data_IF_177960781097
#
_entry.id   IF_177960781097
#
_cell.length_a   1.000
_cell.length_b   1.000
_cell.length_c   1.000
_cell.angle_alpha   90.00
_cell.angle_beta   90.00
_cell.angle_gamma   90.00
#
_symmetry.space_group_name_H-M   'P 1'
#
loop_
_entity.id
_entity.type
_entity.pdbx_description
1 polymer ?
#
# COMPACT_ATOMS: atom_id res chain seq x y z
N UNK A 1 -24.59 -74.48 6.66
CA UNK A 1 -23.55 -73.77 6.62
C UNK A 1 -24.04 -72.60 6.67
N UNK A 2 -24.01 -71.70 7.72
CA UNK A 2 -24.60 -70.59 7.47
C UNK A 2 -23.89 -68.80 8.09
N UNK A 3 -23.32 -68.04 6.86
CA UNK A 3 -22.40 -67.24 7.30
C UNK A 3 -23.25 -65.98 7.94
N UNK A 4 -22.80 -65.70 9.04
CA UNK A 4 -22.95 -64.07 9.65
C UNK A 4 -22.50 -63.18 9.10
N UNK A 5 -23.35 -61.98 8.40
CA UNK A 5 -22.20 -61.13 8.45
C UNK A 5 -22.77 -59.74 9.54
N UNK A 6 -21.63 -59.55 9.99
CA UNK A 6 -21.30 -58.67 11.42
C UNK A 6 -21.43 -57.25 10.33
N UNK A 7 -22.41 -56.33 10.80
CA UNK A 7 -21.98 -55.23 9.84
C UNK A 7 -21.81 -53.87 11.68
N UNK A 8 -19.97 -54.07 11.27
CA UNK A 8 -19.92 -52.66 12.54
C UNK A 8 -20.22 -51.63 11.64
N UNK A 9 -21.21 -50.93 12.13
CA UNK A 9 -21.37 -49.52 12.13
C UNK A 9 -19.96 -48.62 12.44
N UNK A 10 -19.47 -48.46 11.71
CA UNK A 10 -18.34 -46.76 12.03
C UNK A 10 -19.17 -45.73 12.34
N UNK A 11 -19.41 -45.33 13.80
CA UNK A 11 -19.75 -44.19 13.94
C UNK A 11 -18.46 -43.05 13.37
N UNK A 12 -18.64 -42.41 12.22
CA UNK A 12 -17.86 -41.56 11.88
C UNK A 12 -18.48 -39.69 12.54
N UNK A 13 -17.77 -39.64 13.97
CA UNK A 13 -17.81 -38.45 14.51
C UNK A 13 -17.79 -37.61 13.18
N UNK A 14 -18.60 -36.81 12.67
CA UNK A 14 -18.16 -35.74 11.69
C UNK A 14 -17.43 -34.80 12.48
N UNK A 15 -15.73 -34.71 12.20
CA UNK A 15 -15.44 -33.40 12.41
C UNK A 15 -15.68 -32.53 11.43
N UNK A 16 -16.36 -31.94 12.30
CA UNK A 16 -16.88 -30.14 11.27
C UNK A 16 -15.79 -29.68 10.92
N UNK A 17 -15.50 -29.60 9.59
CA UNK A 17 -14.39 -28.94 9.16
C UNK A 17 -14.38 -27.25 9.30
N UNK A 18 -13.45 -26.90 10.36
CA UNK A 18 -13.68 -25.87 11.06
C UNK A 18 -13.28 -25.05 9.43
N UNK A 19 -14.32 -24.55 9.46
CA UNK A 19 -14.31 -22.89 8.60
C UNK A 19 -13.71 -22.02 8.44
N UNK A 20 -11.93 -22.70 7.93
CA UNK A 20 -11.21 -21.71 7.63
C UNK A 20 -11.74 -20.08 7.43
N UNK A 21 -11.33 -19.25 8.41
CA UNK A 21 -11.66 -17.80 8.06
C UNK A 21 -10.42 -17.62 7.34
N UNK A 22 -10.72 -17.74 6.44
CA UNK A 22 -9.03 -17.16 5.70
C UNK A 22 -8.73 -15.59 5.73
N UNK A 23 -9.83 -14.92 6.08
CA UNK A 23 -9.44 -13.57 6.09
C UNK A 23 -10.22 -12.89 7.06
N UNK A 24 -9.66 -11.69 8.04
CA UNK A 24 -9.63 -11.35 9.52
C UNK A 24 -9.93 -9.19 8.85
N UNK A 25 -10.97 -8.98 9.11
CA UNK A 25 -10.93 -7.58 9.21
C UNK A 25 -10.73 -7.21 10.72
N UNK A 26 -9.64 -6.34 11.13
CA UNK A 26 -8.95 -5.90 12.61
C UNK A 26 -8.96 -4.83 12.71
N UNK A 27 -10.00 -3.44 13.89
CA UNK A 27 -10.00 -2.13 13.89
C UNK A 27 -10.09 -2.10 15.25
N UNK A 28 -9.89 -0.78 15.49
CA UNK A 28 -10.22 -0.03 16.61
C UNK A 28 -11.69 0.32 17.16
N UNK A 29 -11.57 0.44 18.90
CA UNK A 29 -13.00 0.58 19.32
C UNK A 29 -13.13 2.12 18.85
N UNK A 30 -12.09 2.65 18.91
CA UNK A 30 -12.66 4.02 18.01
C UNK A 30 -13.10 4.25 16.64
N UNK A 31 -12.29 3.36 15.72
CA UNK A 31 -12.98 3.25 14.45
C UNK A 31 -14.52 2.96 14.60
N UNK A 32 -14.90 1.65 15.49
CA UNK A 32 -16.24 1.29 15.86
C UNK A 32 -17.22 2.12 16.37
N UNK A 33 -16.59 3.49 16.77
CA UNK A 33 -17.52 4.54 17.06
C UNK A 33 -18.12 5.61 15.79
N UNK A 34 -16.82 5.49 15.03
CA UNK A 34 -17.18 6.27 13.57
C UNK A 34 -17.93 5.77 12.74
N UNK A 35 -19.20 6.15 12.61
CA UNK A 35 -20.04 5.43 11.31
C UNK A 35 -19.40 5.15 9.82
N UNK A 36 -18.92 6.74 9.16
CA UNK A 36 -18.08 6.68 8.03
C UNK A 36 -16.95 5.74 8.34
N UNK A 37 -16.07 5.93 8.73
CA UNK A 37 -15.21 4.21 9.01
C UNK A 37 -15.69 3.05 9.14
N UNK A 38 -17.13 2.61 10.16
CA UNK A 38 -17.34 1.19 10.02
C UNK A 38 -17.73 0.65 8.77
N UNK A 39 -18.22 1.83 8.44
CA UNK A 39 -18.77 1.25 6.64
C UNK A 39 -17.78 1.27 6.21
N UNK A 40 -16.48 1.37 5.71
CA UNK A 40 -15.55 0.47 5.12
C UNK A 40 -15.09 -0.37 5.83
N UNK A 41 -15.47 -0.92 7.36
CA UNK A 41 -15.32 -2.31 7.98
C UNK A 41 -16.32 -3.25 7.21
N UNK A 42 -17.20 -2.48 7.10
CA UNK A 42 -18.69 -3.40 6.76
C UNK A 42 -18.48 -3.83 5.66
N UNK A 43 -17.65 -2.87 4.59
CA UNK A 43 -17.94 -3.03 3.04
C UNK A 43 -16.83 -4.42 2.72
N UNK A 44 -15.50 -4.31 3.55
CA UNK A 44 -14.29 -5.20 3.44
C UNK A 44 -14.85 -6.28 3.95
N UNK A 45 -15.27 -7.04 5.07
CA UNK A 45 -16.09 -7.69 5.89
C UNK A 45 -16.82 -8.68 4.95
N UNK A 46 -17.99 -7.43 4.44
CA UNK A 46 -18.67 -7.87 3.84
C UNK A 46 -18.00 -8.91 2.48
N UNK A 47 -17.82 -8.02 1.37
CA UNK A 47 -16.44 -8.43 0.29
C UNK A 47 -15.59 -9.54 0.48
N UNK A 48 -14.93 -9.94 1.83
CA UNK A 48 -14.37 -11.27 2.21
C UNK A 48 -14.80 -12.34 2.97
N UNK A 49 -16.18 -12.17 3.28
CA UNK A 49 -16.96 -12.75 3.99
C UNK A 49 -15.75 -13.00 5.73
N UNK A 50 -15.56 -11.54 6.31
CA UNK A 50 -14.47 -12.02 7.02
C UNK A 50 -14.93 -11.99 8.60
N UNK A 51 -14.35 -12.43 9.49
CA UNK A 51 -14.40 -11.52 10.80
C UNK A 51 -13.98 -10.98 10.77
N UNK A 52 -14.87 -9.76 11.91
CA UNK A 52 -14.48 -8.22 12.80
C UNK A 52 -13.82 -8.82 13.80
N UNK A 53 -12.54 -8.42 14.28
CA UNK A 53 -11.78 -8.00 14.97
C UNK A 53 -11.71 -6.75 15.73
N UNK A 54 -12.22 -6.65 16.96
CA UNK A 54 -11.84 -5.33 17.86
C UNK A 54 -10.62 -4.80 18.88
N UNK A 55 -10.14 -4.50 18.61
CA UNK A 55 -8.78 -4.03 20.10
C UNK A 55 -9.11 -2.67 20.36
N UNK A 56 -9.13 -2.49 22.07
CA UNK A 56 -9.15 -1.33 22.85
C UNK A 56 -7.62 0.21 22.14
N UNK A 57 -6.77 -0.75 23.05
CA UNK A 57 -5.73 0.06 23.19
C UNK A 57 -4.45 -0.34 22.02
N UNK A 58 -4.25 -1.99 21.87
CA UNK A 58 -3.36 -2.30 21.04
C UNK A 58 -3.75 -3.58 20.19
N UNK A 59 -2.85 -3.88 18.66
CA UNK A 59 -3.13 -4.53 18.39
C UNK A 59 -2.48 -6.38 18.78
N UNK A 60 -2.17 -6.13 20.07
CA UNK A 60 -1.63 -7.43 21.22
C UNK A 60 -3.12 -8.35 21.75
N UNK A 61 -3.98 -7.23 22.21
CA UNK A 61 -5.24 -7.86 22.69
C UNK A 61 -5.97 -8.74 22.08
N UNK A 62 -5.42 -9.05 20.27
CA UNK A 62 -6.37 -10.04 19.20
C UNK A 62 -5.57 -11.20 19.34
N UNK A 63 -4.45 -11.10 19.93
CA UNK A 63 -3.34 -12.74 19.72
C UNK A 63 -4.00 -13.79 20.22
N UNK A 64 -4.65 -14.16 20.83
CA UNK A 64 -5.88 -15.26 21.20
C UNK A 64 -6.09 -15.69 20.10
N UNK A 65 -7.43 -14.76 19.87
CA UNK A 65 -8.42 -14.93 18.63
C UNK A 65 -7.85 -15.17 17.16
N UNK A 66 -6.52 -14.57 16.89
CA UNK A 66 -5.95 -14.83 15.63
C UNK A 66 -5.43 -16.03 16.06
N UNK A 67 -4.46 -16.20 16.66
CA UNK A 67 -4.40 -17.91 16.93
C UNK A 67 -5.51 -19.58 16.81
N UNK A 68 -6.63 -18.20 16.96
CA UNK A 68 -7.66 -19.40 16.88
C UNK A 68 -8.52 -19.62 15.65
N UNK A 69 -8.30 -18.32 14.93
CA UNK A 69 -8.37 -18.22 13.72
C UNK A 69 -7.51 -18.93 12.71
N UNK A 70 -6.64 -18.92 13.04
CA UNK A 70 -4.93 -19.11 12.00
C UNK A 70 -5.85 -18.16 10.59
N UNK A 71 -5.93 -16.59 10.55
CA UNK A 71 -6.13 -16.46 9.06
C UNK A 71 -4.91 -16.70 8.17
N UNK A 72 -5.34 -16.04 7.28
CA UNK A 72 -3.99 -16.59 5.94
C UNK A 72 -3.83 -14.65 5.75
N UNK A 73 -5.50 -14.02 5.53
CA UNK A 73 -4.87 -12.48 5.52
C UNK A 73 -5.64 -11.16 6.79
N UNK A 74 -4.75 -10.87 7.19
CA UNK A 74 -5.72 -9.46 8.19
C UNK A 74 -5.39 -8.46 7.08
N UNK A 75 -6.93 -7.79 7.03
CA UNK A 75 -6.28 -6.29 7.00
C UNK A 75 -6.80 -5.38 8.58
N UNK A 76 -6.33 -4.10 8.40
CA UNK A 76 -6.90 -3.89 9.66
C UNK A 76 -6.58 -2.29 9.19
N UNK A 77 -8.25 -1.96 9.47
CA UNK A 77 -8.66 -0.51 8.98
C UNK A 77 -8.72 0.69 10.17
N UNK A 78 -7.95 1.46 10.29
CA UNK A 78 -7.54 2.06 11.36
C UNK A 78 -7.54 3.98 10.23
N UNK A 79 -7.95 4.78 11.44
CA UNK A 79 -7.78 5.99 10.95
C UNK A 79 -6.35 6.65 11.53
N UNK A 80 -5.52 7.47 10.17
CA UNK A 80 -4.40 7.60 10.40
C UNK A 80 -3.63 8.43 11.95
N UNK A 81 -4.58 9.06 12.40
CA UNK A 81 -4.23 9.51 13.75
C UNK A 81 -4.13 8.42 15.20
N UNK A 82 -4.49 7.47 14.42
CA UNK A 82 -3.80 6.23 15.32
C UNK A 82 -2.86 4.95 15.17
N UNK A 83 -2.26 5.83 13.80
CA UNK A 83 -1.08 4.91 13.25
C UNK A 83 0.12 5.57 13.01
N UNK A 84 0.94 5.07 13.70
CA UNK A 84 2.55 5.63 13.42
C UNK A 84 3.63 4.17 13.78
N UNK A 85 4.74 4.34 13.71
CA UNK A 85 6.02 3.62 13.31
C UNK A 85 5.26 2.23 14.56
N UNK A 86 4.90 2.51 15.77
CA UNK A 86 5.04 1.47 16.93
C UNK A 86 3.72 0.78 17.07
N UNK A 87 2.41 1.12 15.85
CA UNK A 87 1.95 0.58 15.88
C UNK A 87 2.23 -0.41 14.37
N UNK A 88 2.67 -0.47 13.46
CA UNK A 88 3.31 -1.14 12.30
C UNK A 88 4.15 -2.27 13.01
N UNK A 89 5.49 -2.03 13.81
CA UNK A 89 6.11 -2.48 14.79
C UNK A 89 5.58 -3.51 15.24
N UNK A 90 4.32 -3.24 15.68
CA UNK A 90 3.37 -4.53 16.91
C UNK A 90 2.56 -5.38 15.86
N UNK A 91 2.22 -4.67 14.62
CA UNK A 91 1.67 -5.82 13.73
C UNK A 91 2.70 -6.61 12.96
N UNK A 92 3.38 -6.18 12.78
CA UNK A 92 4.64 -7.62 12.15
C UNK A 92 5.49 -8.16 13.44
N UNK A 93 5.47 -7.72 14.93
CA UNK A 93 5.53 -8.74 15.50
C UNK A 93 4.30 -9.65 15.73
N UNK A 94 3.38 -9.13 15.70
CA UNK A 94 1.75 -9.67 16.15
C UNK A 94 1.69 -10.91 15.17
N UNK A 95 2.33 -10.95 14.06
CA UNK A 95 2.01 -11.52 12.63
C UNK A 95 3.08 -12.70 12.74
N UNK A 96 3.77 -13.04 13.42
CA UNK A 96 5.20 -13.94 13.64
C UNK A 96 4.67 -14.79 14.82
N UNK A 97 3.48 -14.17 16.18
CA UNK A 97 3.55 -14.98 17.21
C UNK A 97 2.28 -15.81 17.05
N UNK A 98 1.73 -16.35 15.98
CA UNK A 98 0.63 -17.51 15.82
C UNK A 98 1.39 -18.90 15.95
N UNK A 99 2.13 -18.90 15.49
CA UNK A 99 2.78 -20.30 16.18
C UNK A 99 4.22 -20.09 16.85
N UNK A 100 5.28 -21.14 17.09
CA UNK A 100 5.97 -20.90 17.34
C UNK A 100 7.29 -20.86 16.46
N UNK A 101 6.88 -20.51 15.18
CA UNK A 101 8.51 -20.90 14.00
C UNK A 101 8.75 -19.01 14.21
N UNK A 102 9.52 -18.73 13.39
CA UNK A 102 9.69 -17.50 13.13
C UNK A 102 9.69 -16.33 11.54
N UNK A 103 8.83 -16.85 11.24
CA UNK A 103 8.23 -16.50 10.19
C UNK A 103 7.12 -16.05 10.17
N UNK A 104 6.17 -14.99 9.34
CA UNK A 104 4.96 -14.74 9.61
C UNK A 104 3.78 -15.72 8.51
N UNK A 105 3.15 -15.56 9.62
CA UNK A 105 1.74 -16.43 9.68
C UNK A 105 0.54 -15.83 9.18
N UNK A 106 0.52 -14.96 8.70
CA UNK A 106 -0.13 -14.30 7.77
C UNK A 106 0.02 -13.34 6.96
N UNK A 107 -0.15 -12.73 5.92
CA UNK A 107 0.13 -11.24 5.19
C UNK A 107 -0.94 -10.52 5.15
N UNK A 108 -0.23 -9.24 5.90
CA UNK A 108 -1.58 -8.05 6.35
C UNK A 108 -0.98 -6.86 5.85
N UNK A 109 -1.91 -5.81 5.94
CA UNK A 109 -1.57 -4.49 5.16
C UNK A 109 -3.13 -3.68 6.09
N UNK A 110 -2.89 -2.07 6.17
CA UNK A 110 -3.50 -1.11 6.60
C UNK A 110 -3.78 -0.60 5.12
N UNK A 111 -5.74 -0.35 5.53
CA UNK A 111 -6.49 0.89 5.06
C UNK A 111 -6.63 1.50 5.71
N UNK A 112 -6.31 2.63 5.37
CA UNK A 112 -6.46 3.97 6.05
C UNK A 112 -6.92 5.31 4.60
N UNK A 113 -6.50 6.45 4.96
CA UNK A 113 -7.06 7.32 3.94
C UNK A 113 -6.68 8.80 4.68
N UNK A 114 -7.41 9.82 4.13
CA UNK A 114 -7.00 11.25 4.89
C UNK A 114 -8.91 11.53 5.22
N UNK A 115 -9.45 10.13 4.69
CA UNK A 115 -11.05 10.30 5.36
C UNK A 115 -11.33 8.51 5.29
N UNK A 116 -12.42 8.78 6.01
CA UNK A 116 -12.78 7.96 5.62
C UNK A 116 -13.19 6.85 3.79
N UNK A 117 -13.90 7.86 2.97
CA UNK A 117 -13.96 8.27 1.26
C UNK A 117 -13.03 7.49 0.77
N UNK A 118 -11.84 7.90 1.29
CA UNK A 118 -10.65 7.07 0.69
C UNK A 118 -10.26 5.95 0.69
N UNK A 119 -10.46 5.82 2.41
CA UNK A 119 -10.43 4.36 2.46
C UNK A 119 -10.98 3.19 1.53
N UNK A 120 -12.32 3.79 1.68
CA UNK A 120 -13.34 3.18 1.36
C UNK A 120 -13.31 2.95 -0.54
N UNK A 121 -12.97 3.43 -1.13
CA UNK A 121 -12.37 3.94 -2.51
C UNK A 121 -11.19 2.56 -2.69
N UNK A 122 -10.18 2.74 -1.67
CA UNK A 122 -8.86 1.40 -1.61
C UNK A 122 -9.68 -0.28 -1.79
N UNK A 123 -11.28 0.11 -0.75
CA UNK A 123 -11.70 -1.31 -0.99
C UNK A 123 -12.66 -1.47 -1.96
N UNK A 124 -13.17 -0.56 -2.57
CA UNK A 124 -14.09 -0.81 -4.01
C UNK A 124 -12.50 -1.11 -5.33
N UNK A 125 -11.76 0.12 -5.34
CA UNK A 125 -10.77 -0.50 -6.34
C UNK A 125 -10.23 -1.85 -6.43
N UNK A 126 -10.00 -2.57 -5.67
CA UNK A 126 -9.93 -4.30 -4.98
C UNK A 126 -10.63 -5.44 -5.49
N UNK A 127 -11.40 -4.59 -5.93
CA UNK A 127 -12.87 -5.41 -6.39
C UNK A 127 -12.46 -6.32 -7.96
N UNK A 128 -11.35 -5.52 -8.90
CA UNK A 128 -11.37 -5.73 -10.00
C UNK A 128 -9.62 -6.23 -10.06
N UNK A 129 -9.14 -7.48 -10.91
CA UNK A 129 -8.15 -7.24 -11.42
C UNK A 129 -7.18 -6.02 -11.73
N UNK A 130 -6.24 -6.08 -11.46
CA UNK A 130 -5.13 -4.53 -11.64
C UNK A 130 -4.04 -5.09 -12.47
N UNK A 131 -4.01 -4.25 -13.59
CA UNK A 131 -2.79 -4.46 -14.37
C UNK A 131 -1.97 -3.50 -14.67
N UNK A 132 -0.61 -3.92 -14.35
CA UNK A 132 0.36 -2.58 -14.45
C UNK A 132 0.91 -2.53 -16.26
N UNK A 133 0.31 -1.51 -16.68
CA UNK A 133 1.28 -1.19 -18.26
C UNK A 133 1.76 0.29 -18.29
N UNK A 134 1.42 0.86 -17.28
CA UNK A 134 2.21 2.09 -17.60
C UNK A 134 3.07 2.39 -16.10
N UNK A 135 4.18 3.16 -15.96
CA UNK A 135 4.99 3.61 -15.26
C UNK A 135 5.50 4.55 -15.44
N UNK A 136 6.16 6.01 -14.40
CA UNK A 136 6.64 6.92 -14.25
C UNK A 136 7.08 6.55 -12.55
N UNK A 137 8.55 6.85 -13.03
CA UNK A 137 9.39 6.49 -11.84
C UNK A 137 10.10 8.12 -11.18
N UNK A 138 10.89 7.37 -10.46
CA UNK A 138 12.38 8.37 -10.12
C UNK A 138 13.38 7.65 -9.62
N UNK A 139 13.26 6.28 -10.28
CA UNK A 139 14.55 5.33 -10.20
C UNK A 139 14.32 4.35 -11.46
N UNK A 140 14.94 3.77 -12.47
CA UNK A 140 14.78 3.04 -13.03
C UNK A 140 16.05 2.83 -14.29
N UNK A 141 15.95 1.49 -14.70
CA UNK A 141 17.33 1.10 -15.90
C UNK A 141 16.28 1.35 -17.35
N UNK A 142 17.07 1.82 -17.93
CA UNK A 142 16.25 1.67 -19.85
C UNK A 142 15.76 0.19 -19.94
N UNK A 143 16.10 -0.96 -19.71
CA UNK A 143 15.67 -1.98 -19.96
C UNK A 143 14.34 -2.51 -19.25
N UNK A 144 13.73 -1.20 -18.08
CA UNK A 144 12.56 -1.70 -17.87
C UNK A 144 11.31 -1.21 -18.30
N UNK A 145 11.64 -0.47 -19.28
CA UNK A 145 10.69 0.25 -20.41
C UNK A 145 9.92 -1.38 -21.03
N UNK A 146 10.76 -2.53 -21.83
CA UNK A 146 10.11 -3.52 -22.15
C UNK A 146 8.43 -4.16 -21.32
N UNK A 147 8.80 -3.05 -20.38
CA UNK A 147 7.20 -4.16 -19.27
C UNK A 147 6.56 -3.53 -19.40
N UNK A 148 6.32 -2.06 -19.84
CA UNK A 148 5.38 -1.37 -19.85
C UNK A 148 5.05 -0.70 -21.78
N UNK A 149 3.64 -0.72 -21.58
CA UNK A 149 3.49 -0.07 -22.92
C UNK A 149 4.01 1.80 -23.10
N UNK A 150 3.43 2.39 -22.06
CA UNK A 150 4.17 3.79 -21.31
C UNK A 150 4.92 3.89 -20.56
N UNK A 151 6.08 4.73 -20.55
CA UNK A 151 7.14 4.22 -19.45
C UNK A 151 7.97 5.96 -19.25
N UNK A 152 8.01 6.94 -17.97
CA UNK A 152 9.03 7.39 -17.91
C UNK A 152 9.80 7.59 -16.73
N UNK A 153 10.48 7.84 -16.60
CA UNK A 153 11.47 7.52 -15.51
C UNK A 153 12.37 8.83 -15.38
N UNK A 154 12.78 9.73 -14.03
CA UNK A 154 14.21 10.31 -14.14
C UNK A 154 15.49 9.14 -13.39
N UNK A 155 16.70 9.82 -14.43
CA UNK A 155 17.69 8.80 -13.82
C UNK A 155 18.65 9.33 -13.02
N UNK A 156 18.08 8.44 -11.78
CA UNK A 156 19.06 8.88 -10.66
C UNK A 156 20.55 8.20 -10.23
N UNK A 157 21.05 7.38 -11.35
CA UNK A 157 22.43 6.93 -10.96
C UNK A 157 23.38 7.54 -12.47
N UNK A 158 23.10 8.79 -13.00
CA UNK A 158 23.65 10.03 -13.74
C UNK A 158 23.93 10.93 -13.74
N UNK A 159 23.56 11.98 -14.38
CA UNK A 159 23.95 13.30 -13.90
C UNK A 159 22.77 13.97 -14.16
N UNK A 160 22.64 15.03 -13.02
CA UNK A 160 21.35 15.67 -13.15
C UNK A 160 20.69 16.36 -14.20
N UNK A 161 19.21 15.68 -14.58
CA UNK A 161 18.64 16.32 -15.31
C UNK A 161 18.32 15.30 -16.83
N UNK A 162 18.79 13.77 -16.06
CA UNK A 162 19.03 12.81 -17.08
C UNK A 162 17.75 12.17 -17.03
N UNK A 163 16.83 12.00 -18.25
CA UNK A 163 15.02 11.42 -18.47
C UNK A 163 15.42 10.42 -19.55
N UNK A 164 14.35 9.30 -19.05
CA UNK A 164 13.95 8.31 -20.22
C UNK A 164 12.59 8.33 -20.12
N UNK A 165 12.50 8.12 -21.63
CA UNK A 165 10.81 7.74 -21.69
C UNK A 165 9.81 7.17 -23.02
N UNK A 166 9.34 6.11 -22.45
CA UNK A 166 8.53 5.67 -23.77
C UNK A 166 7.35 5.68 -23.66
N UNK A 167 6.77 6.41 -25.08
CA UNK A 167 5.56 6.35 -25.62
C UNK A 167 4.18 5.90 -26.21
N UNK A 168 4.94 4.92 -26.64
CA UNK A 168 4.09 3.50 -27.64
C UNK A 168 4.84 2.30 -26.94
N UNK A 169 3.93 1.04 -27.12
CA UNK A 169 3.99 0.06 -26.44
C UNK A 169 5.13 -0.78 -27.16
N UNK A 170 5.30 -0.59 -28.55
CA UNK A 170 6.59 -0.93 -29.21
C UNK A 170 7.47 -0.18 -29.57
N UNK A 171 7.73 0.97 -29.32
CA UNK A 171 8.76 1.55 -28.77
C UNK A 171 9.99 1.45 -28.01
N UNK A 172 10.67 2.11 -28.34
CA UNK A 172 11.81 1.91 -27.93
C UNK A 172 11.68 2.78 -26.09
N UNK A 173 12.89 3.19 -25.51
CA UNK A 173 13.31 3.77 -24.40
C UNK A 173 14.22 5.26 -25.02
N UNK A 174 13.95 6.27 -24.95
CA UNK A 174 14.58 7.22 -25.31
C UNK A 174 15.42 7.91 -24.13
N UNK A 175 16.32 8.36 -24.38
CA UNK A 175 16.96 9.14 -23.59
C UNK A 175 17.75 10.47 -23.74
N UNK A 176 17.03 11.35 -22.99
CA UNK A 176 17.67 12.80 -22.95
C UNK A 176 17.78 13.51 -21.88
N UNK A 177 18.70 14.83 -21.78
CA UNK A 177 19.76 15.60 -20.99
C UNK A 177 19.01 16.55 -21.00
N UNK A 178 17.88 17.25 -19.81
CA UNK A 178 17.10 18.22 -19.55
C UNK A 178 17.54 19.50 -18.62
N UNK A 179 17.52 20.23 -19.43
CA UNK A 179 17.58 21.38 -17.44
C UNK A 179 17.20 20.95 -16.10
N UNK A 180 18.01 20.17 -15.40
CA UNK A 180 18.00 19.94 -13.98
C UNK A 180 16.65 20.64 -13.16
N UNK A 181 16.80 21.79 -13.19
CA UNK A 181 15.56 23.02 -12.51
C UNK A 181 14.48 22.79 -13.65
N UNK A 182 13.87 22.18 -14.18
CA UNK A 182 12.77 21.58 -14.74
C UNK A 182 11.79 20.27 -14.95
N UNK A 183 12.88 19.65 -14.30
CA UNK A 183 12.65 17.99 -14.40
C UNK A 183 11.69 17.64 -13.08
N UNK A 184 11.27 18.39 -12.21
CA UNK A 184 10.28 18.13 -11.52
C UNK A 184 8.99 18.67 -12.22
N UNK A 185 9.16 19.48 -12.76
CA UNK A 185 7.52 20.40 -13.67
C UNK A 185 7.62 19.21 -14.67
N UNK A 186 8.97 18.74 -15.36
CA UNK A 186 8.21 17.45 -16.80
C UNK A 186 7.93 16.41 -15.97
N UNK A 187 8.27 15.62 -14.48
CA UNK A 187 7.84 14.72 -14.05
C UNK A 187 6.29 14.85 -13.69
N UNK A 188 6.00 15.88 -13.21
CA UNK A 188 4.45 16.60 -12.90
C UNK A 188 3.76 16.37 -13.72
N UNK A 189 4.40 17.18 -14.89
CA UNK A 189 3.66 17.12 -16.20
C UNK A 189 3.32 15.49 -16.98
N UNK A 190 4.07 14.55 -17.00
CA UNK A 190 4.43 13.12 -17.47
C UNK A 190 3.79 12.96 -16.81
N UNK A 191 3.27 12.59 -14.69
CA UNK A 191 1.95 12.41 -14.08
C UNK A 191 0.55 12.20 -14.59
N UNK A 192 0.62 13.96 -15.46
CA UNK A 192 -0.94 14.51 -15.73
C UNK A 192 -0.94 13.49 -17.23
N UNK A 193 -0.54 13.05 -18.03
CA UNK A 193 -0.12 12.81 -19.39
C UNK A 193 0.36 11.17 -19.21
N UNK A 194 0.75 10.65 -18.60
CA UNK A 194 0.87 9.28 -18.53
C UNK A 194 -0.61 8.43 -18.08
N UNK A 195 -0.70 8.89 -16.76
CA UNK A 195 -1.75 8.63 -15.60
C UNK A 195 -1.20 6.74 -15.18
N UNK A 196 0.06 7.38 -14.54
CA UNK A 196 0.53 5.80 -14.40
C UNK A 196 0.03 4.43 -13.34
N UNK A 197 -0.09 3.44 -13.88
CA UNK A 197 -0.45 2.05 -13.38
C UNK A 197 0.42 2.80 -11.88
N UNK A 198 1.81 2.23 -12.50
CA UNK A 198 3.04 2.09 -11.10
C UNK A 198 3.82 3.45 -11.28
N UNK A 199 4.16 3.94 -9.77
CA UNK A 199 5.11 4.78 -9.23
C UNK A 199 6.16 4.25 -8.93
N UNK A 200 7.50 4.26 -8.73
CA UNK A 200 8.75 3.76 -8.30
C UNK A 200 9.43 5.04 -8.11
N UNK A 201 9.68 5.66 -7.01
CA UNK A 201 10.48 6.74 -6.09
C UNK A 201 11.94 6.25 -5.49
N UNK A 202 12.54 6.47 -5.64
CA UNK A 202 14.03 6.47 -4.80
C UNK A 202 14.43 7.81 -4.58
N UNK A 203 14.96 8.14 -3.35
CA UNK A 203 15.87 9.32 -2.63
C UNK A 203 15.68 9.12 -1.42
N UNK A 204 16.21 10.50 -0.54
CA UNK A 204 15.39 11.00 0.64
C UNK A 204 14.63 11.54 1.02
N UNK A 205 13.83 10.83 1.86
CA UNK A 205 11.91 11.36 2.00
C UNK A 205 12.23 11.25 4.21
N UNK A 206 11.27 11.94 4.38
CA UNK A 206 10.90 11.53 5.83
C UNK A 206 8.91 11.47 5.03
N UNK A 207 8.20 11.30 6.38
CA UNK A 207 7.14 10.98 6.83
C UNK A 207 6.04 12.51 6.11
N UNK A 208 6.76 13.58 6.00
CA UNK A 208 6.56 15.14 5.44
C UNK A 208 7.31 15.16 3.99
N UNK A 209 7.95 14.72 3.60
CA UNK A 209 8.77 15.13 2.36
C UNK A 209 9.06 14.05 1.57
N UNK A 210 9.20 14.24 0.20
CA UNK A 210 9.77 13.47 -0.75
C UNK A 210 10.93 14.43 -1.57
N UNK A 211 12.24 14.35 -1.16
CA UNK A 211 12.70 14.76 -2.20
C UNK A 211 13.14 13.96 -3.19
N UNK A 212 13.20 15.25 -4.55
CA UNK A 212 13.09 14.49 -5.78
C UNK A 212 14.94 14.50 -6.11
N UNK A 213 15.23 13.40 -6.68
CA UNK A 213 17.10 12.71 -7.28
C UNK A 213 17.67 13.94 -6.93
N UNK A 214 18.97 13.88 -7.08
CA UNK A 214 20.36 15.28 -7.03
C UNK A 214 19.39 16.73 -6.41
N UNK A 215 18.32 16.56 -5.24
CA UNK A 215 17.78 17.88 -5.04
C UNK A 215 17.06 18.65 -5.20
N UNK A 216 16.35 18.23 -7.16
CA UNK A 216 15.86 19.57 -7.87
C UNK A 216 14.68 19.23 -7.22
N UNK A 217 13.85 19.72 -6.30
CA UNK A 217 12.63 19.71 -5.78
C UNK A 217 11.99 18.76 -4.72
N UNK A 218 11.23 19.03 -4.09
CA UNK A 218 10.45 18.33 -3.09
C UNK A 218 8.40 17.96 -3.94
N UNK A 219 8.18 16.88 -3.10
CA UNK A 219 6.96 16.64 -3.06
C UNK A 219 6.58 17.07 -1.75
N UNK A 220 5.50 17.26 -1.10
CA UNK A 220 5.12 17.33 0.47
C UNK A 220 3.80 17.39 0.41
N UNK A 221 3.23 16.51 1.54
CA UNK A 221 1.58 16.15 1.83
C UNK A 221 0.91 17.87 2.37
N UNK A 222 -0.04 17.88 1.50
CA UNK A 222 -1.06 19.32 2.02
C UNK A 222 -2.43 18.77 1.72
N UNK A 223 -3.35 18.75 2.80
CA UNK A 223 -4.91 18.52 2.30
C UNK A 223 -5.07 17.25 1.98
N UNK A 224 -4.25 16.00 2.56
CA UNK A 224 -4.24 14.50 1.72
C UNK A 224 -4.22 14.25 0.32
N UNK A 225 -3.30 15.85 -0.13
CA UNK A 225 -2.67 15.63 -1.34
C UNK A 225 -1.47 15.62 -1.71
N UNK A 226 -0.83 15.88 -2.71
CA UNK A 226 0.62 16.22 -3.05
C UNK A 226 1.01 17.23 -3.39
N UNK A 227 1.75 17.91 -3.23
CA UNK A 227 2.34 19.37 -3.52
C UNK A 227 3.58 19.81 -3.75
N UNK A 228 3.98 19.71 -5.20
CA UNK A 228 5.65 20.00 -6.09
C UNK A 228 5.55 21.74 -5.43
N UNK A 229 6.96 21.43 -4.65
CA UNK A 229 7.64 21.99 -3.66
C UNK A 229 8.74 22.82 -4.46
N UNK A 230 8.90 23.38 -5.74
CA UNK A 230 9.89 24.29 -6.88
C UNK A 230 9.68 24.45 -7.63
N UNK A 231 10.43 25.13 -8.88
CA UNK A 231 10.32 25.99 -9.87
C UNK A 231 9.06 26.25 -9.72
N UNK A 232 7.84 25.85 -10.00
CA UNK A 232 6.35 25.98 -10.42
C UNK A 232 5.77 25.28 -9.51
N UNK A 233 5.46 25.67 -8.22
CA UNK A 233 4.90 25.19 -7.09
C UNK A 233 3.53 24.80 -7.73
N UNK A 234 3.19 23.59 -7.55
CA UNK A 234 1.48 23.18 -7.81
C UNK A 234 1.02 21.99 -7.13
N UNK A 235 -0.35 21.51 -7.17
CA UNK A 235 -0.98 20.10 -6.76
C UNK A 235 -0.53 19.20 -7.80
N UNK A 236 -0.44 17.90 -7.43
CA UNK A 236 -0.84 16.91 -7.89
C UNK A 236 -1.98 16.31 -7.42
N UNK A 237 -2.80 16.45 -8.71
CA UNK A 237 -4.27 15.84 -8.78
C UNK A 237 -4.37 14.08 -8.86
N UNK A 238 -5.05 13.40 -8.34
CA UNK A 238 -5.76 12.47 -8.62
C UNK A 238 -6.59 12.44 -10.10
N UNK A 239 -6.83 11.20 -10.29
CA UNK A 239 -7.65 10.91 -11.97
C UNK A 239 -8.40 10.14 -11.89
N UNK A 240 -8.61 9.56 -10.28
CA UNK A 240 -9.64 8.69 -9.55
C UNK A 240 -9.29 6.67 -10.62
N UNK A 241 -8.02 6.92 -10.76
CA UNK A 241 -7.07 5.81 -11.63
C UNK A 241 -6.51 5.35 -10.64
N UNK A 242 -7.04 4.24 -10.45
CA UNK A 242 -6.47 2.84 -9.17
C UNK A 242 -4.94 2.73 -9.68
N UNK A 243 -3.70 2.89 -8.15
CA UNK A 243 -2.44 2.88 -8.87
C UNK A 243 -1.77 2.36 -7.86
N UNK A 244 -0.69 1.14 -7.72
CA UNK A 244 0.25 1.01 -6.85
C UNK A 244 1.57 2.58 -7.00
N UNK A 245 2.16 2.42 -5.70
CA UNK A 245 3.06 3.31 -5.22
C UNK A 245 4.17 2.35 -4.86
N UNK A 246 5.28 2.15 -4.71
CA UNK A 246 6.18 1.42 -4.17
C UNK A 246 7.26 2.59 -3.82
N UNK A 247 7.88 2.63 -2.75
CA UNK A 247 8.99 3.66 -2.25
C UNK A 247 10.01 2.40 -2.19
N UNK A 248 10.91 2.58 -3.41
CA UNK A 248 12.38 1.81 -2.97
C UNK A 248 13.52 2.64 -2.21
N UNK A 249 13.68 2.56 -1.50
CA UNK A 249 14.50 2.86 -0.42
C UNK A 249 14.33 4.79 0.25
N UNK A 250 12.90 5.10 0.17
CA UNK A 250 12.76 6.39 0.72
C UNK A 250 13.01 5.99 2.12
N UNK A 251 13.28 6.89 2.86
CA UNK A 251 13.43 6.85 4.87
C UNK A 251 12.15 7.31 4.67
N UNK A 252 11.21 6.44 6.21
CA UNK A 252 10.02 6.93 6.51
C UNK A 252 8.85 7.43 5.98
N UNK A 253 8.97 7.07 4.60
CA UNK A 253 7.25 7.79 3.73
C UNK A 253 6.73 6.73 3.81
N UNK A 254 6.39 5.25 4.77
CA UNK A 254 5.27 4.93 5.41
C UNK A 254 4.92 5.18 6.41
N UNK A 255 5.82 5.89 7.29
CA UNK A 255 5.51 6.68 8.03
C UNK A 255 4.10 7.53 8.43
N UNK A 256 3.49 7.09 9.12
CA UNK A 256 2.11 7.98 8.99
C UNK A 256 2.53 9.12 10.41
N UNK A 257 2.80 8.70 11.59
CA UNK A 257 3.58 9.65 12.69
C UNK A 257 2.08 10.02 13.51
N UNK A 258 1.21 9.43 12.89
CA UNK A 258 -0.40 9.68 14.06
C UNK A 258 -0.54 11.19 13.28
N UNK A 259 -0.26 11.40 12.61
CA UNK A 259 -1.00 12.40 10.96
C UNK A 259 -1.33 12.46 10.19
N UNK A 260 -2.71 13.04 9.48
CA UNK A 260 -3.22 12.58 8.35
C UNK A 260 -2.16 13.25 7.48
N UNK A 261 -1.60 14.74 7.64
CA UNK A 261 -0.79 15.09 6.25
C UNK A 261 0.34 14.41 6.71
N UNK A 262 0.54 12.90 5.94
CA UNK A 262 1.70 12.32 5.93
C UNK A 262 1.63 11.98 4.40
N UNK A 263 2.83 11.95 3.87
CA UNK A 263 3.13 11.39 2.31
C UNK A 263 2.80 9.82 2.34
N UNK A 264 2.55 9.39 3.07
CA UNK A 264 1.44 7.70 2.86
C UNK A 264 0.17 8.30 2.99
N UNK A 265 -0.27 8.93 3.97
CA UNK A 265 -1.69 9.03 3.45
C UNK A 265 -1.74 9.75 2.04
N UNK A 266 -1.58 11.00 2.28
CA UNK A 266 -1.21 12.01 0.94
C UNK A 266 -1.51 11.11 -0.46
N UNK A 267 -0.83 9.96 -0.76
CA UNK A 267 -0.21 8.94 -1.56
C UNK A 267 -1.62 8.09 -1.87
N UNK A 268 -2.49 7.35 -0.59
CA UNK A 268 -3.51 6.86 -0.70
C UNK A 268 -4.61 7.73 -0.86
N UNK A 269 -4.61 8.51 -0.55
CA UNK A 269 -5.64 9.80 -0.77
C UNK A 269 -5.89 10.27 -2.25
N UNK A 270 -5.45 11.87 -2.36
CA UNK A 270 -4.99 12.61 -3.28
C UNK A 270 -4.54 11.54 -4.70
N UNK A 271 -3.83 11.04 -4.38
CA UNK A 271 -2.94 10.54 -5.06
C UNK A 271 -3.66 8.96 -6.10
N UNK A 272 -4.72 8.76 -5.21
CA UNK A 272 -5.16 7.51 -6.06
C UNK A 272 -4.51 6.07 -5.83
N UNK A 273 -3.38 5.82 -5.12
CA UNK A 273 -2.98 4.66 -4.93
C UNK A 273 -3.83 3.79 -3.70
N UNK A 274 -4.32 2.51 -4.78
CA UNK A 274 -4.86 1.56 -3.76
C UNK A 274 -4.08 0.71 -3.48
N UNK A 275 -2.56 1.04 -3.50
CA UNK A 275 -1.58 -0.37 -2.39
C UNK A 275 -0.33 0.84 -2.42
N UNK A 276 0.41 0.93 -1.40
CA UNK A 276 1.78 1.01 -1.30
C UNK A 276 2.33 0.49 -0.50
N UNK A 277 3.65 0.59 -0.69
CA UNK A 277 4.79 -0.27 -0.50
C UNK A 277 5.71 0.85 0.60
N UNK A 278 6.28 1.01 1.45
CA UNK A 278 7.02 2.50 2.30
C UNK A 278 7.76 1.62 3.67
N UNK A 279 8.96 2.35 3.43
CA UNK A 279 9.28 2.00 4.95
C UNK A 279 8.72 3.20 6.01
N UNK A 280 8.95 2.34 7.54
CA UNK A 280 8.44 3.27 8.57
C UNK A 280 9.66 3.11 9.44
N UNK A 281 10.86 3.31 9.22
CA UNK A 281 12.15 3.32 9.35
C UNK A 281 13.20 4.38 8.48
N UNK A 282 14.29 5.03 9.04
CA UNK A 282 15.36 4.87 8.20
C UNK A 282 15.67 3.58 7.21
N UNK A 283 16.19 4.06 5.83
CA UNK A 283 16.76 2.80 5.07
C UNK A 283 18.00 3.41 4.64
N UNK A 284 19.15 2.16 4.79
CA UNK A 284 19.96 2.59 3.72
C UNK A 284 20.25 1.99 2.57
N UNK A 285 20.78 2.77 1.51
CA UNK A 285 21.36 2.39 0.19
C UNK A 285 22.55 1.42 0.06
N UNK A 286 22.75 0.28 0.36
CA UNK A 286 23.61 -0.81 0.55
C UNK A 286 24.31 -0.92 -1.07
#
# INVERSE_FOLDING_TARGET
MFAVWLFTTCNLLGVKAQQVRDYVVVTSKKVQADGEWMKVVEALAKRHKATVLYYDKQLRELLAELRRLTPRYVAVVEKPENLNREFVMEGHRLSREIDDDIYADYLWGIITGYSAADAMRMVESSAKPFVIRTALNTTAELSDGKYFDRFAFMNDGGTPGGWGEKTTRDGEVKSEQINKWEILDKWVEKYKEIDPDLLVTSSHATEKNLEMPFTVGNLKPRGGRLYADFMTPEFLEGTAHPRVYFAAGNCLIGNIDNDPESMAVAWLSGMDATSMVGYVVTTWYG
#
